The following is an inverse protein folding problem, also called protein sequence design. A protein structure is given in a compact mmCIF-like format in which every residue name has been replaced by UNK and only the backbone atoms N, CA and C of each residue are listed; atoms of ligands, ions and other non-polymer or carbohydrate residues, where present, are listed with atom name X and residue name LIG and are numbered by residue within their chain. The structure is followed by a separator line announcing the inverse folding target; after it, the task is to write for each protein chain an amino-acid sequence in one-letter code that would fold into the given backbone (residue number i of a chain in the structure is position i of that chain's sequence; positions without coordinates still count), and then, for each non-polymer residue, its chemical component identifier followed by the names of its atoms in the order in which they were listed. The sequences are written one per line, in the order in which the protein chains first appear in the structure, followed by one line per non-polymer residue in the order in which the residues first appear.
data_IF_237472312796
#
_entry.id   IF_237472312796
#
_cell.length_a   1.000
_cell.length_b   1.000
_cell.length_c   1.000
_cell.angle_alpha   90.00
_cell.angle_beta   90.00
_cell.angle_gamma   90.00
#
_symmetry.space_group_name_H-M   'P 1'
#
loop_
_entity.id
_entity.type
_entity.pdbx_description
1 polymer ?
#
# COMPACT_ATOMS: atom_id res chain seq x y z
N UNK A 1 22.41 36.59 -9.84
CA UNK A 1 22.12 35.43 -10.50
C UNK A 1 22.89 34.29 -10.91
N UNK A 2 24.33 34.18 -10.76
CA UNK A 2 24.87 33.09 -11.21
C UNK A 2 25.01 32.41 -9.27
N UNK A 3 25.51 32.55 -8.40
CA UNK A 3 25.00 32.55 -7.14
C UNK A 3 23.61 31.37 -6.86
N UNK A 4 22.79 31.76 -7.65
CA UNK A 4 21.52 30.55 -7.51
C UNK A 4 21.86 29.55 -7.94
N UNK A 5 22.41 29.28 -9.15
CA UNK A 5 22.65 28.30 -10.44
C UNK A 5 23.62 27.53 -9.38
N UNK A 6 24.57 28.11 -8.84
CA UNK A 6 25.88 27.44 -8.21
C UNK A 6 24.86 26.52 -6.59
N UNK A 7 23.88 27.01 -5.98
CA UNK A 7 23.47 26.99 -5.01
C UNK A 7 22.35 25.78 -4.89
N UNK A 8 22.00 25.84 -6.17
CA UNK A 8 20.80 24.32 -7.04
C UNK A 8 21.54 23.25 -7.54
N UNK A 9 22.89 23.83 -8.28
CA UNK A 9 23.72 22.49 -8.57
C UNK A 9 24.27 21.58 -6.84
N UNK A 10 24.36 22.53 -6.05
CA UNK A 10 25.08 21.69 -4.82
C UNK A 10 23.72 21.15 -3.54
N UNK A 11 22.78 21.36 -4.25
CA UNK A 11 21.60 20.87 -3.74
C UNK A 11 21.57 19.39 -4.02
N UNK A 12 21.87 18.52 -2.71
CA UNK A 12 21.85 17.02 -2.70
C UNK A 12 20.23 16.88 -2.67
N UNK A 13 19.03 17.71 -1.49
CA UNK A 13 17.92 17.07 -1.63
C UNK A 13 17.16 16.58 -2.02
N UNK A 14 17.34 16.45 -3.61
CA UNK A 14 17.02 15.78 -4.75
C UNK A 14 17.48 14.83 -4.69
N UNK A 15 19.08 14.20 -4.49
CA UNK A 15 19.39 12.78 -4.74
C UNK A 15 18.83 12.21 -2.88
N UNK A 16 18.69 12.75 -2.10
CA UNK A 16 17.91 12.18 -0.84
C UNK A 16 16.82 12.17 -0.53
N UNK A 17 15.94 12.41 -2.36
CA UNK A 17 14.60 12.02 -2.22
C UNK A 17 14.51 11.10 -3.15
N UNK A 18 15.19 10.49 -3.77
CA UNK A 18 15.33 9.42 -4.82
C UNK A 18 15.74 7.98 -3.28
N UNK A 19 16.47 8.62 -3.04
CA UNK A 19 17.03 7.05 -1.96
C UNK A 19 15.57 6.84 -0.66
N UNK A 20 15.17 8.04 -0.14
CA UNK A 20 14.16 7.22 0.63
C UNK A 20 12.66 7.40 -0.31
N UNK A 21 13.31 7.97 -1.61
CA UNK A 21 11.87 6.96 -2.40
C UNK A 21 11.79 6.05 -2.73
N UNK A 22 12.92 5.25 -3.02
CA UNK A 22 12.81 3.99 -3.53
C UNK A 22 12.46 3.77 -2.43
N UNK A 23 13.00 3.45 -0.54
CA UNK A 23 12.28 2.76 0.07
C UNK A 23 11.52 2.72 0.61
N UNK A 24 10.40 4.24 -0.18
CA UNK A 24 8.91 4.22 0.10
C UNK A 24 8.20 3.48 -0.85
N UNK A 25 8.61 3.56 -2.07
CA UNK A 25 8.50 2.56 -3.16
C UNK A 25 7.78 1.05 -2.61
N UNK A 26 9.55 0.55 -2.04
CA UNK A 26 9.34 -0.91 -1.59
C UNK A 26 8.49 -1.33 -0.51
N UNK A 27 8.00 -0.05 0.55
CA UNK A 27 7.44 -0.32 2.03
C UNK A 27 5.67 -0.18 1.35
N UNK A 28 5.49 0.24 0.21
CA UNK A 28 4.14 0.41 -0.79
C UNK A 28 3.86 -0.55 -1.24
N UNK A 29 5.02 -1.24 -1.77
CA UNK A 29 4.66 -2.67 -2.50
C UNK A 29 4.03 -3.58 -1.34
N UNK A 30 5.18 -3.77 -0.50
CA UNK A 30 5.26 -4.75 0.41
C UNK A 30 3.43 -4.60 1.20
N UNK A 31 3.26 -3.44 1.60
CA UNK A 31 2.18 -3.06 2.24
C UNK A 31 0.73 -3.06 1.27
N UNK A 32 0.89 -3.32 0.16
CA UNK A 32 -0.42 -3.66 -0.53
C UNK A 32 -0.55 -4.78 -0.62
N UNK A 33 0.45 -5.85 -1.04
CA UNK A 33 0.16 -7.09 -0.98
C UNK A 33 0.14 -8.00 0.14
N UNK A 34 0.39 -7.15 1.66
CA UNK A 34 -0.19 -7.51 2.65
C UNK A 34 -1.71 -7.23 3.14
N UNK A 35 -2.11 -6.43 2.49
CA UNK A 35 -3.55 -5.65 2.63
C UNK A 35 -4.38 -6.40 1.47
N UNK A 36 -4.22 -6.59 0.42
CA UNK A 36 -4.55 -7.98 -0.13
C UNK A 36 -5.03 -9.18 0.65
N UNK A 37 -4.24 -9.75 0.47
CA UNK A 37 -4.45 -11.02 1.42
C UNK A 37 -5.20 -10.98 2.24
N UNK A 38 -4.71 -9.70 3.44
CA UNK A 38 -5.78 -9.76 4.42
C UNK A 38 -7.39 -9.44 3.85
N UNK A 39 -7.08 -8.44 2.91
CA UNK A 39 -8.68 -8.49 2.41
C UNK A 39 -9.18 -9.58 1.34
N UNK A 40 -8.70 -10.59 0.88
CA UNK A 40 -8.90 -12.12 0.90
C UNK A 40 -9.27 -12.67 1.79
N UNK A 41 -8.77 -12.99 2.94
CA UNK A 41 -9.09 -13.75 4.15
C UNK A 41 -10.60 -13.15 4.52
N UNK A 42 -10.32 -11.80 4.83
CA UNK A 42 -12.04 -11.36 5.58
C UNK A 42 -13.42 -11.32 4.50
N UNK A 43 -12.77 -11.05 2.65
CA UNK A 43 -13.91 -11.63 2.20
C UNK A 43 -14.47 -13.28 2.21
N UNK A 44 -13.13 -13.95 2.37
CA UNK A 44 -13.59 -15.61 2.77
C UNK A 44 -14.17 -15.51 4.47
N UNK A 45 -13.75 -15.33 5.32
CA UNK A 45 -14.71 -15.39 6.28
C UNK A 45 -16.21 -14.54 5.89
N UNK A 46 -16.38 -13.51 5.62
CA UNK A 46 -17.40 -13.06 5.66
C UNK A 46 -18.74 -13.57 4.50
N UNK A 47 -17.93 -14.59 3.90
CA UNK A 47 -18.77 -14.92 2.75
C UNK A 47 -19.34 -16.64 3.33
N UNK A 48 -18.42 -17.19 3.95
CA UNK A 48 -18.64 -18.40 4.99
C UNK A 48 -20.08 -17.95 5.90
N UNK A 49 -20.04 -16.62 6.64
CA UNK A 49 -21.18 -16.40 7.62
C UNK A 49 -22.48 -15.99 6.62
N UNK A 50 -22.09 -15.47 5.52
CA UNK A 50 -23.02 -14.79 4.81
C UNK A 50 -24.05 -16.56 4.01
N UNK A 51 -23.15 -17.42 3.56
CA UNK A 51 -23.34 -18.71 3.00
C UNK A 51 -23.92 -19.58 4.47
N UNK A 52 -23.87 -19.58 5.33
CA UNK A 52 -24.37 -20.17 6.86
C UNK A 52 -25.77 -19.40 7.29
N UNK A 53 -25.87 -18.24 6.94
CA UNK A 53 -26.91 -17.47 7.49
C UNK A 53 -28.21 -17.99 5.94
N UNK A 54 -27.49 -18.01 5.20
CA UNK A 54 -28.55 -17.89 3.85
C UNK A 54 -28.69 -19.69 3.97
N UNK A 55 -28.20 -20.52 4.06
CA UNK A 55 -28.52 -22.14 4.33
C UNK A 55 -29.38 -22.36 5.44
N UNK A 56 -29.27 -21.74 6.73
CA UNK A 56 -30.04 -21.34 8.18
C UNK A 56 -31.28 -20.99 7.68
N UNK A 57 -31.46 -19.91 6.86
CA UNK A 57 -33.14 -19.20 6.27
C UNK A 57 -33.52 -20.43 5.59
N UNK A 58 -32.56 -20.94 3.96
CA UNK A 58 -33.72 -21.91 3.32
C UNK A 58 -33.64 -23.06 3.95
N UNK A 59 -33.47 -23.34 5.01
CA UNK A 59 -33.93 -25.08 5.41
C UNK A 59 -35.11 -24.77 6.23
N UNK A 60 -36.01 -23.40 6.30
CA UNK A 60 -37.52 -23.70 7.02
C UNK A 60 -37.99 -23.68 5.07
#
# INVERSE_FOLDING_TARGET
MLKRLQAFCRDESGATAIEYGLIAALVSVAAIGALTAMGSSLKTMFTKVSSALSGAVNQT
#
